data_IF_405057578862
#
_entry.id   IF_405057578862
#
_cell.length_a   1.000
_cell.length_b   1.000
_cell.length_c   1.000
_cell.angle_alpha   90.00
_cell.angle_beta   90.00
_cell.angle_gamma   90.00
#
_symmetry.space_group_name_H-M   'P 1'
#
loop_
_entity.id
_entity.type
_entity.pdbx_description
1 polymer ?
#
# COMPACT_ATOMS: atom_id res chain seq x y z
N UNK A 1 -16.31 18.58 10.94
CA UNK A 1 -15.77 17.26 10.35
C UNK A 1 -14.66 17.27 9.35
N UNK A 2 -13.61 17.52 10.11
CA UNK A 2 -11.94 17.40 9.77
C UNK A 2 -11.30 16.00 9.28
N UNK A 3 -12.15 15.35 8.42
CA UNK A 3 -11.27 14.22 7.99
C UNK A 3 -9.89 14.56 8.09
N UNK A 4 -8.82 13.43 8.80
CA UNK A 4 -7.66 13.62 9.18
C UNK A 4 -6.96 13.55 8.16
N UNK A 5 -6.43 14.39 7.15
CA UNK A 5 -5.76 14.20 6.00
C UNK A 5 -4.94 13.07 5.86
N UNK A 6 -4.13 12.58 7.24
CA UNK A 6 -3.76 11.33 6.88
C UNK A 6 -4.45 9.82 6.53
N UNK A 7 -5.31 10.01 6.76
CA UNK A 7 -6.35 8.90 6.73
C UNK A 7 -6.66 9.22 5.00
N UNK A 8 -6.92 9.77 4.21
CA UNK A 8 -7.49 9.92 3.14
C UNK A 8 -6.19 9.93 2.37
N UNK A 9 -5.29 10.11 2.97
CA UNK A 9 -4.05 9.95 2.18
C UNK A 9 -3.32 8.43 2.45
N UNK A 10 -3.57 7.94 3.32
CA UNK A 10 -3.28 6.17 4.07
C UNK A 10 -4.37 5.77 2.20
N UNK A 11 -5.76 5.78 2.75
CA UNK A 11 -6.68 4.84 1.47
C UNK A 11 -6.09 5.14 0.38
N UNK A 12 -5.78 6.17 -0.19
CA UNK A 12 -4.71 6.47 -1.47
C UNK A 12 -3.85 5.78 -1.22
N UNK A 13 -3.15 5.66 -0.63
CA UNK A 13 -1.82 4.81 -0.52
C UNK A 13 -1.90 3.53 -0.68
N UNK A 14 -2.87 3.23 -0.13
CA UNK A 14 -3.29 1.74 -0.39
C UNK A 14 -4.05 1.32 -1.79
N UNK A 15 -4.58 2.51 -2.06
CA UNK A 15 -5.00 1.88 -3.49
C UNK A 15 -4.53 2.00 -4.82
N UNK A 16 -3.08 2.76 -4.53
CA UNK A 16 -2.53 2.86 -5.78
C UNK A 16 -1.31 1.53 -5.37
N UNK A 17 -0.86 1.60 -4.30
CA UNK A 17 -0.52 -0.09 -4.11
C UNK A 17 -0.59 -1.17 -4.25
N UNK A 18 -2.01 -1.49 -3.99
CA UNK A 18 -2.88 -2.26 -4.79
C UNK A 18 -2.71 -2.76 -6.55
N UNK A 19 -3.23 -1.48 -6.53
CA UNK A 19 -3.57 -1.47 -8.22
C UNK A 19 -1.47 -1.47 -9.02
N UNK A 20 -0.41 -0.50 -8.47
CA UNK A 20 0.77 -1.18 -9.00
C UNK A 20 1.24 -2.61 -8.56
N UNK A 21 0.67 -3.60 -7.42
CA UNK A 21 0.86 -4.81 -6.98
C UNK A 21 0.24 -5.80 -8.28
N UNK A 22 -0.50 -5.33 -8.43
CA UNK A 22 -1.76 -6.42 -9.53
C UNK A 22 -0.81 -6.04 -10.98
N UNK A 23 0.05 -5.21 -11.14
CA UNK A 23 0.35 -4.54 -12.19
C UNK A 23 1.59 -5.89 -12.55
N UNK A 24 2.07 -5.01 -11.35
CA UNK A 24 3.24 -5.95 -11.43
C UNK A 24 3.58 -7.50 -11.34
N UNK A 25 2.34 -8.05 -10.51
CA UNK A 25 2.14 -9.62 -10.63
C UNK A 25 1.54 -10.14 -12.16
N UNK A 26 0.75 -8.99 -12.81
CA UNK A 26 0.15 -9.44 -13.98
C UNK A 26 1.63 -9.53 -15.21
N UNK A 27 2.73 -8.38 -14.69
CA UNK A 27 4.16 -8.84 -15.31
C UNK A 27 4.53 -10.01 -15.46
N UNK A 28 4.43 -10.51 -14.01
CA UNK A 28 5.13 -11.79 -14.27
C UNK A 28 4.60 -13.27 -14.21
N UNK A 29 3.17 -12.63 -14.42
CA UNK A 29 2.73 -13.79 -14.74
C UNK A 29 2.22 -13.47 -16.43
N UNK A 30 2.97 -12.90 -17.02
CA UNK A 30 2.98 -12.54 -18.69
C UNK A 30 3.34 -13.52 -19.67
N UNK A 31 3.12 -14.87 -20.09
CA UNK A 31 3.47 -15.52 -21.39
C UNK A 31 4.76 -15.21 -21.88
N UNK A 32 4.99 -13.69 -22.09
CA UNK A 32 6.56 -12.97 -22.49
C UNK A 32 7.51 -12.79 -21.66
N UNK A 33 7.53 -12.44 -20.46
CA UNK A 33 8.78 -13.17 -19.38
C UNK A 33 8.94 -14.22 -19.08
N UNK A 34 7.87 -15.27 -19.47
CA UNK A 34 8.28 -16.72 -19.27
C UNK A 34 9.45 -17.16 -20.72
N UNK A 35 8.49 -16.44 -21.76
CA UNK A 35 9.24 -16.58 -22.98
C UNK A 35 10.53 -15.84 -23.65
N UNK A 36 11.27 -14.91 -23.09
CA UNK A 36 11.86 -13.85 -23.27
C UNK A 36 12.95 -14.52 -22.44
N UNK A 37 12.78 -14.57 -21.26
CA UNK A 37 13.79 -15.18 -20.60
C UNK A 37 13.67 -13.98 -19.81
N UNK A 38 12.60 -12.57 -19.52
CA UNK A 38 12.69 -11.58 -19.30
C UNK A 38 13.25 -11.51 -17.99
N UNK A 39 13.90 -10.64 -17.51
CA UNK A 39 14.55 -10.29 -15.88
C UNK A 39 12.90 -10.16 -15.14
N UNK A 40 12.82 -10.82 -14.67
CA UNK A 40 11.08 -10.97 -13.05
C UNK A 40 12.15 -10.51 -11.85
N UNK A 41 12.93 -10.12 -11.79
CA UNK A 41 13.99 -8.99 -10.46
C UNK A 41 13.57 -7.69 -10.46
N UNK A 42 13.25 -7.17 -10.92
CA UNK A 42 12.97 -6.14 -11.11
C UNK A 42 11.06 -5.91 -11.10
N UNK A 43 10.22 -6.76 -11.42
CA UNK A 43 8.71 -6.33 -10.69
C UNK A 43 8.81 -7.25 -9.74
N UNK A 44 9.87 -8.04 -9.31
CA UNK A 44 9.62 -8.26 -7.69
C UNK A 44 9.90 -7.91 -6.55
N UNK A 45 10.94 -6.79 -7.02
CA UNK A 45 11.15 -5.49 -6.07
C UNK A 45 10.26 -4.74 -6.19
N UNK A 46 9.70 -4.27 -7.50
CA UNK A 46 8.82 -3.77 -7.60
C UNK A 46 7.41 -3.94 -6.58
N UNK A 47 7.17 -5.07 -6.71
CA UNK A 47 6.00 -5.85 -5.98
C UNK A 47 6.53 -5.57 -4.69
N UNK A 48 7.80 -6.27 -4.11
CA UNK A 48 8.00 -5.74 -2.64
C UNK A 48 7.46 -3.69 -2.20
N UNK A 49 8.11 -3.24 -2.54
CA UNK A 49 8.16 -1.73 -2.97
C UNK A 49 6.63 -1.43 -2.41
N UNK A 50 5.73 -1.92 -3.42
CA UNK A 50 4.18 -1.93 -3.29
C UNK A 50 3.83 -2.57 -2.21
N UNK A 51 3.94 -3.32 -1.61
CA UNK A 51 3.81 -3.69 -0.40
C UNK A 51 4.08 -2.90 0.82
N UNK A 52 5.32 -2.56 0.98
CA UNK A 52 5.63 -1.36 1.51
C UNK A 52 4.84 -0.44 1.71
N UNK A 53 4.69 0.19 0.54
CA UNK A 53 4.00 1.41 0.74
C UNK A 53 2.35 1.25 1.30
N UNK A 54 1.86 -0.03 0.76
CA UNK A 54 0.53 -0.36 1.27
C UNK A 54 0.91 -0.54 3.18
N UNK A 55 1.70 -1.06 3.32
CA UNK A 55 2.01 -1.03 5.12
C UNK A 55 1.84 0.12 5.59
N UNK A 56 2.82 0.79 4.70
CA UNK A 56 3.39 2.34 5.30
C UNK A 56 1.60 2.98 5.56
N UNK A 57 1.15 3.29 4.35
CA UNK A 57 -0.42 3.78 4.14
C UNK A 57 -1.61 2.80 5.14
N UNK A 58 -1.68 2.01 5.32
CA UNK A 58 -2.17 1.13 6.54
C UNK A 58 -1.76 1.57 8.22
N UNK A 59 -0.58 1.49 8.14
CA UNK A 59 0.30 2.16 9.96
C UNK A 59 -0.52 3.30 9.80
N UNK A 60 -0.41 4.05 8.55
CA UNK A 60 -1.17 5.55 9.17
C UNK A 60 -2.39 5.62 9.74
N UNK A 61 -3.57 4.90 9.07
CA UNK A 61 -4.81 4.66 9.25
C UNK A 61 -4.44 4.22 10.87
N UNK A 62 -3.97 3.05 10.91
CA UNK A 62 -3.99 2.81 12.37
C UNK A 62 -3.63 3.72 13.25
N UNK A 63 -2.55 4.29 12.86
CA UNK A 63 -2.02 5.43 14.32
C UNK A 63 -3.24 6.75 14.33
N UNK A 64 -3.78 7.33 13.18
CA UNK A 64 -4.84 7.85 13.10
C UNK A 64 -6.00 7.47 14.19
N UNK A 65 -6.58 6.19 13.80
CA UNK A 65 -7.20 5.43 14.79
C UNK A 65 -7.06 5.48 16.13
N UNK A 66 -5.33 5.01 16.15
CA UNK A 66 -5.12 5.22 17.54
C UNK A 66 -5.30 6.36 18.78
N UNK A 67 -4.78 7.85 17.91
CA UNK A 67 -4.90 9.09 18.01
C UNK A 67 -6.35 9.25 18.18
N UNK A 68 -7.57 9.00 17.91
CA UNK A 68 -8.95 9.27 18.20
C UNK A 68 -9.37 8.42 19.40
N UNK A 69 -8.82 7.09 19.41
CA UNK A 69 -8.80 6.25 20.79
C UNK A 69 -8.27 6.86 21.88
N UNK A 70 -7.10 7.62 22.02
CA UNK A 70 -6.56 8.21 23.13
C UNK A 70 -7.36 9.67 23.37
N UNK A 71 -7.51 10.32 22.32
CA UNK A 71 -8.11 11.50 22.49
C UNK A 71 -9.79 11.15 23.44
N UNK A 72 -10.38 10.48 22.63
CA UNK A 72 -11.90 9.93 23.21
C UNK A 72 -11.52 9.48 25.26
N UNK A 73 -10.20 8.43 25.24
CA UNK A 73 -10.06 7.89 26.42
C UNK A 73 -9.55 9.50 27.68
N UNK A 74 -8.34 9.99 27.13
CA UNK A 74 -8.37 11.39 27.82
C UNK A 74 -9.47 11.91 28.10
N UNK A 75 -11.10 11.90 27.74
CA UNK A 75 -11.72 12.65 27.64
C UNK A 75 -12.94 12.03 28.87
N UNK A 76 -12.38 11.27 29.64
CA UNK A 76 -13.43 10.62 30.54
C UNK A 76 -12.85 10.96 31.76
#
# INVERSE_FOLDING_TARGET
MSTIPAFQSGLNGIQKGLQSLDNNAAKIASADTFKSGADVTEPLVNMLSDKLQVQASAKVIETSNAMLGSIIDIKV
#
